data_IF_585330009690
#
_entry.id   IF_585330009690
#
_cell.length_a   1.000
_cell.length_b   1.000
_cell.length_c   1.000
_cell.angle_alpha   90.00
_cell.angle_beta   90.00
_cell.angle_gamma   90.00
#
_symmetry.space_group_name_H-M   'P 1'
#
loop_
_entity.id
_entity.type
_entity.pdbx_description
1 polymer ?
#
# COMPACT_ATOMS: atom_id res chain seq x y z
N UNK A 1 52.53 43.32 -51.33
CA UNK A 1 53.06 42.46 -50.84
C UNK A 1 51.93 42.10 -49.21
N UNK A 2 50.68 41.95 -49.13
CA UNK A 2 50.00 42.31 -47.63
C UNK A 2 49.35 41.05 -47.33
N UNK A 3 49.94 40.25 -46.50
CA UNK A 3 49.10 38.99 -45.83
C UNK A 3 48.39 39.62 -44.46
N UNK A 4 46.50 39.70 -45.20
CA UNK A 4 45.70 39.48 -44.57
C UNK A 4 45.53 38.09 -43.52
N UNK A 5 45.80 38.37 -42.03
CA UNK A 5 45.56 37.82 -40.82
C UNK A 5 43.69 37.44 -40.41
N UNK A 6 43.18 36.28 -41.08
CA UNK A 6 41.86 36.13 -40.56
C UNK A 6 41.78 35.26 -39.16
N UNK A 7 41.26 36.12 -38.27
CA UNK A 7 41.09 35.69 -36.56
C UNK A 7 39.77 34.74 -37.44
N UNK A 8 39.37 33.56 -36.59
CA UNK A 8 38.37 33.21 -36.79
C UNK A 8 37.70 32.85 -35.03
N UNK A 9 36.80 33.05 -34.79
CA UNK A 9 36.39 33.11 -33.49
C UNK A 9 35.89 32.04 -32.86
N UNK A 10 36.65 30.83 -32.23
CA UNK A 10 36.39 29.84 -31.18
C UNK A 10 34.75 30.33 -30.36
N UNK A 11 33.54 29.41 -30.86
CA UNK A 11 32.33 29.37 -30.20
C UNK A 11 32.84 28.53 -29.34
N UNK A 12 32.53 28.89 -27.83
CA UNK A 12 32.42 28.32 -26.49
C UNK A 12 31.19 27.35 -26.59
N UNK A 13 30.75 26.23 -26.45
CA UNK A 13 29.58 25.58 -26.76
C UNK A 13 29.90 25.04 -25.14
N UNK A 14 29.01 25.90 -24.39
CA UNK A 14 27.95 25.51 -22.83
C UNK A 14 27.55 24.42 -22.83
N UNK A 15 28.09 23.20 -22.95
CA UNK A 15 26.98 21.83 -22.44
C UNK A 15 26.51 22.35 -21.18
N UNK A 16 25.18 22.45 -21.27
CA UNK A 16 24.23 23.05 -19.93
C UNK A 16 24.05 20.84 -19.33
N UNK A 17 24.53 20.65 -18.12
CA UNK A 17 24.58 19.17 -18.22
C UNK A 17 23.15 19.75 -17.32
N UNK A 18 22.31 19.03 -17.66
CA UNK A 18 21.05 18.59 -17.09
C UNK A 18 21.24 17.64 -16.17
N UNK A 19 21.34 18.50 -14.40
CA UNK A 19 21.02 17.85 -13.61
C UNK A 19 19.80 16.81 -13.41
N UNK A 20 19.66 15.71 -13.04
CA UNK A 20 18.66 14.81 -13.11
C UNK A 20 18.34 15.37 -11.17
N UNK A 21 18.07 15.50 -11.11
CA UNK A 21 17.27 15.77 -9.72
C UNK A 21 16.77 13.97 -9.31
N UNK A 22 17.50 13.51 -8.64
CA UNK A 22 16.84 12.49 -8.06
C UNK A 22 16.11 13.38 -7.10
N UNK A 23 14.56 12.70 -7.08
CA UNK A 23 13.26 13.31 -6.09
C UNK A 23 13.71 12.23 -5.06
N UNK A 24 14.57 13.06 -3.90
CA UNK A 24 14.42 12.02 -2.97
C UNK A 24 13.05 11.31 -2.94
N UNK A 25 13.09 9.94 -2.68
CA UNK A 25 11.64 9.61 -1.94
C UNK A 25 11.34 9.32 -0.64
N UNK A 26 10.50 10.27 -0.35
CA UNK A 26 9.95 10.19 0.98
C UNK A 26 9.25 8.64 1.98
N UNK A 27 10.55 7.84 1.22
CA UNK A 27 9.59 6.44 1.80
C UNK A 27 9.79 7.00 3.41
N UNK A 28 8.73 6.39 4.32
CA UNK A 28 8.87 5.64 5.43
C UNK A 28 9.45 4.95 6.16
N UNK A 29 10.24 4.37 6.80
CA UNK A 29 11.07 3.32 7.91
C UNK A 29 10.11 3.08 8.71
N UNK A 30 9.25 1.90 8.69
CA UNK A 30 8.73 1.68 9.44
C UNK A 30 9.21 1.25 11.01
N UNK A 31 8.88 1.97 12.29
CA UNK A 31 9.26 1.00 13.69
C UNK A 31 9.08 -0.49 14.11
N UNK A 32 9.67 -1.17 14.55
CA UNK A 32 9.99 -2.51 14.76
C UNK A 32 8.08 -2.57 15.49
N UNK A 33 7.50 -3.90 14.68
CA UNK A 33 6.08 -3.91 15.22
C UNK A 33 5.98 -4.57 16.45
N UNK A 34 5.04 -4.22 17.26
CA UNK A 34 4.57 -4.95 18.44
C UNK A 34 3.98 -6.32 18.09
N UNK A 35 4.71 -7.31 18.15
CA UNK A 35 4.44 -8.42 17.81
C UNK A 35 3.90 -9.75 19.73
N UNK A 36 3.45 -9.24 20.69
CA UNK A 36 3.37 -9.43 21.90
C UNK A 36 2.08 -9.06 22.06
N UNK A 37 1.77 -7.86 21.84
CA UNK A 37 0.18 -7.43 23.00
C UNK A 37 -0.78 -8.09 22.66
N UNK A 38 -1.91 -7.60 22.34
CA UNK A 38 -3.34 -7.52 21.82
C UNK A 38 -4.23 -8.39 23.29
N UNK A 39 -5.55 -8.47 22.33
CA UNK A 39 -6.67 -8.75 23.37
C UNK A 39 -6.77 -10.34 23.17
N UNK A 40 -7.15 -11.29 23.76
CA UNK A 40 -7.25 -12.55 23.56
C UNK A 40 -7.79 -12.97 22.13
N UNK A 41 -7.67 -13.59 21.13
CA UNK A 41 -7.81 -14.16 19.94
C UNK A 41 -9.89 -14.65 19.93
N UNK A 42 -10.50 -14.96 21.07
CA UNK A 42 -11.99 -15.72 20.83
C UNK A 42 -12.50 -14.29 21.32
N UNK A 43 -11.79 -13.25 22.33
CA UNK A 43 -12.54 -12.07 22.70
C UNK A 43 -12.35 -11.00 21.14
N UNK A 44 -11.09 -11.02 20.43
CA UNK A 44 -11.29 -10.12 19.09
C UNK A 44 -12.22 -10.27 17.85
N UNK A 45 -12.52 -12.14 18.12
CA UNK A 45 -13.65 -12.34 17.11
C UNK A 45 -14.51 -12.47 17.34
N UNK A 46 -15.11 -12.45 19.15
CA UNK A 46 -16.29 -11.56 19.24
C UNK A 46 -16.53 -10.29 19.20
N UNK A 47 -15.83 -9.54 19.14
CA UNK A 47 -15.96 -8.00 18.89
C UNK A 47 -15.57 -7.72 17.69
N UNK A 48 -15.49 -8.18 16.78
CA UNK A 48 -14.89 -8.20 15.38
C UNK A 48 -16.45 -7.95 14.64
N UNK A 49 -16.72 -6.35 14.21
CA UNK A 49 -17.53 -5.90 13.21
C UNK A 49 -16.78 -5.03 12.07
N UNK A 50 -17.62 -4.11 11.16
CA UNK A 50 -17.91 -3.19 10.17
C UNK A 50 -17.80 -2.15 10.93
N UNK A 51 -16.85 -1.19 10.76
CA UNK A 51 -16.84 0.56 11.34
C UNK A 51 -17.19 1.21 9.88
N UNK A 52 -18.00 1.91 9.95
CA UNK A 52 -18.00 3.16 8.23
C UNK A 52 -17.75 4.51 8.91
N UNK A 53 -17.81 4.67 10.46
CA UNK A 53 -17.65 6.27 10.95
C UNK A 53 -16.10 5.81 11.45
N UNK A 54 -15.53 7.40 11.08
CA UNK A 54 -14.24 7.16 12.03
C UNK A 54 -14.11 8.92 12.52
N UNK A 55 -13.42 8.64 13.23
CA UNK A 55 -13.23 10.27 13.79
C UNK A 55 -11.81 10.80 12.84
N UNK A 56 -11.49 11.78 12.73
CA UNK A 56 -10.86 12.50 12.18
C UNK A 56 -9.39 12.62 13.14
N UNK A 57 -8.53 11.84 13.07
CA UNK A 57 -7.73 11.14 14.27
C UNK A 57 -6.67 10.09 13.17
N UNK A 58 -5.33 10.73 13.15
CA UNK A 58 -4.14 10.14 12.57
C UNK A 58 -3.62 9.09 13.91
N UNK A 59 -3.40 7.70 12.70
CA UNK A 59 -3.25 6.52 13.56
C UNK A 59 -1.56 6.73 13.22
N UNK A 60 -1.44 6.67 14.61
CA UNK A 60 0.38 6.49 15.36
C UNK A 60 1.32 5.65 14.32
N UNK A 61 2.34 5.93 13.70
CA UNK A 61 3.17 5.00 13.13
C UNK A 61 3.65 4.16 13.54
N UNK A 62 3.62 3.97 14.99
CA UNK A 62 3.77 2.77 15.83
C UNK A 62 2.44 1.40 15.71
N UNK A 63 1.42 1.90 15.14
CA UNK A 63 0.21 1.57 15.23
C UNK A 63 -0.09 0.81 14.07
N UNK A 64 0.30 2.03 12.93
CA UNK A 64 0.26 1.36 11.78
C UNK A 64 1.22 0.40 10.59
N UNK A 65 2.80 0.69 11.74
CA UNK A 65 3.40 -0.56 11.42
C UNK A 65 3.41 -2.00 12.46
N UNK A 66 2.78 -2.16 13.03
CA UNK A 66 1.65 -3.09 13.89
C UNK A 66 0.58 -4.02 13.07
N UNK A 67 0.02 -2.80 12.44
CA UNK A 67 -1.50 -3.35 11.73
C UNK A 67 -0.87 -3.85 10.47
N UNK A 68 0.35 -3.09 9.83
CA UNK A 68 0.72 -3.76 8.08
C UNK A 68 1.56 -4.91 8.79
N UNK A 69 2.36 -5.16 9.85
CA UNK A 69 2.93 -6.44 10.17
C UNK A 69 1.91 -7.83 10.48
N UNK A 70 0.85 -7.32 10.84
CA UNK A 70 -0.16 -8.01 10.99
C UNK A 70 -1.01 -8.69 9.93
N UNK A 71 -0.78 -7.50 9.08
CA UNK A 71 -1.77 -8.11 7.83
C UNK A 71 -0.82 -8.78 6.37
N UNK A 72 0.44 -8.60 6.77
CA UNK A 72 1.13 -9.59 5.54
C UNK A 72 2.65 -9.31 6.03
N UNK A 73 3.31 -9.20 7.26
CA UNK A 73 4.94 -8.64 7.62
C UNK A 73 5.45 -10.39 7.36
N UNK A 74 6.36 -10.46 7.40
CA UNK A 74 7.34 -11.59 7.69
C UNK A 74 7.70 -11.92 9.10
N UNK A 75 6.95 -13.38 9.42
CA UNK A 75 6.82 -13.54 10.11
C UNK A 75 7.99 -14.88 10.77
N UNK A 76 8.62 -15.02 9.98
CA UNK A 76 9.71 -16.49 10.30
C UNK A 76 11.25 -15.51 9.67
N UNK A 77 12.50 -16.73 9.37
CA UNK A 77 13.87 -15.99 8.93
C UNK A 77 13.60 -15.87 7.74
N UNK A 78 12.78 -16.67 6.52
CA UNK A 78 13.06 -16.97 5.28
C UNK A 78 11.89 -15.65 5.05
N UNK A 79 12.14 -14.85 4.10
CA UNK A 79 11.24 -13.41 4.10
C UNK A 79 10.01 -13.48 3.29
N UNK A 80 10.00 -15.03 2.90
CA UNK A 80 8.87 -15.21 1.72
C UNK A 80 7.66 -15.46 3.04
N UNK A 81 7.78 -15.92 3.50
CA UNK A 81 6.78 -16.79 5.06
C UNK A 81 6.17 -15.01 5.58
N UNK A 82 4.77 -14.76 5.04
CA UNK A 82 4.23 -14.24 5.53
C UNK A 82 3.35 -14.77 6.99
N UNK A 83 2.74 -13.72 7.44
CA UNK A 83 1.24 -13.65 8.61
C UNK A 83 0.33 -14.29 8.14
N UNK A 84 0.09 -13.82 6.42
CA UNK A 84 -0.95 -14.17 5.90
C UNK A 84 -0.60 -15.04 4.51
N UNK A 85 -1.19 -16.66 4.68
CA UNK A 85 -0.57 -17.44 3.69
C UNK A 85 -1.13 -17.10 2.20
N UNK A 86 -0.24 -17.88 1.37
CA UNK A 86 -0.85 -17.22 -0.06
C UNK A 86 -0.67 -18.70 -1.07
N UNK A 87 -0.94 -18.63 -2.30
CA UNK A 87 -1.23 -19.87 -3.02
C UNK A 87 0.20 -20.34 -3.70
N UNK A 88 1.14 -21.45 -2.91
CA UNK A 88 2.50 -21.56 -3.65
C UNK A 88 2.93 -20.31 -3.01
N UNK A 89 3.20 -20.20 -2.12
CA UNK A 89 3.59 -19.13 -1.49
C UNK A 89 3.89 -17.77 -2.34
N UNK A 90 3.27 -17.70 -3.48
CA UNK A 90 4.10 -16.56 -4.43
C UNK A 90 3.88 -14.84 -4.08
N UNK A 91 2.94 -14.99 -2.93
CA UNK A 91 3.09 -13.47 -2.22
C UNK A 91 2.32 -12.29 -3.23
N UNK A 92 1.56 -12.65 -4.00
CA UNK A 92 1.38 -12.12 -5.22
C UNK A 92 0.51 -10.96 -5.05
N UNK A 93 -0.37 -10.62 -3.82
CA UNK A 93 -0.47 -9.46 -3.19
C UNK A 93 -0.05 -8.15 -2.36
N UNK A 94 -0.10 -7.41 -3.31
CA UNK A 94 0.47 -6.05 -2.39
C UNK A 94 -0.36 -5.01 -1.77
N UNK A 95 0.06 -4.66 -0.96
CA UNK A 95 -0.86 -3.43 -0.25
C UNK A 95 0.03 -1.55 -0.43
N UNK A 96 -0.82 -1.40 -0.41
CA UNK A 96 -1.09 0.31 -1.24
C UNK A 96 -1.74 0.61 0.16
N UNK A 97 -0.84 1.68 0.71
CA UNK A 97 -1.32 2.98 1.65
C UNK A 97 -1.91 4.17 1.32
N UNK A 98 -2.41 4.08 1.71
CA UNK A 98 -3.49 5.42 1.25
C UNK A 98 -3.38 6.47 2.14
N UNK A 99 -3.09 7.81 2.80
CA UNK A 99 -2.61 8.05 4.04
C UNK A 99 -3.28 9.88 3.07
N UNK A 100 -3.50 10.83 4.25
CA UNK A 100 -3.38 12.11 3.16
C UNK A 100 -2.31 12.85 2.85
N UNK A 101 -0.57 12.21 3.21
CA UNK A 101 0.13 13.02 2.60
C UNK A 101 0.58 12.08 0.97
N UNK A 102 -0.01 10.77 0.60
CA UNK A 102 -0.08 10.07 -0.08
C UNK A 102 -0.20 8.79 -0.30
N UNK A 103 -0.04 8.12 -1.37
CA UNK A 103 -0.21 6.84 -1.36
C UNK A 103 1.28 5.91 -1.67
N UNK A 104 1.57 4.77 -0.58
CA UNK A 104 2.72 4.07 -0.49
C UNK A 104 2.46 2.65 -0.80
N UNK A 105 3.59 2.00 -1.26
CA UNK A 105 3.61 0.30 -1.16
C UNK A 105 4.46 -0.60 -0.13
N UNK A 106 3.70 -1.05 0.48
CA UNK A 106 3.97 -1.75 1.89
C UNK A 106 5.36 -2.87 1.14
N UNK A 107 6.35 -2.61 1.80
CA UNK A 107 7.76 -3.55 1.47
C UNK A 107 7.95 -4.68 3.10
N UNK A 108 6.89 -5.96 3.02
CA UNK A 108 7.44 -6.68 3.83
C UNK A 108 8.63 -6.91 4.16
N UNK A 109 9.45 -7.06 3.75
CA UNK A 109 10.66 -7.26 3.50
C UNK A 109 11.68 -6.64 4.48
N UNK A 110 11.63 -5.52 3.99
CA UNK A 110 12.40 -4.57 4.88
C UNK A 110 11.82 -3.43 5.79
N UNK A 111 10.24 -4.01 5.96
CA UNK A 111 8.89 -3.52 6.96
C UNK A 111 9.08 -1.73 6.55
N UNK A 112 8.95 -1.50 5.31
CA UNK A 112 8.80 0.22 4.85
C UNK A 112 8.03 0.42 4.55
N UNK A 113 7.70 1.47 3.55
CA UNK A 113 6.47 2.02 3.01
C UNK A 113 7.36 3.26 1.82
N UNK A 114 7.18 2.55 0.76
CA UNK A 114 8.23 2.87 -0.28
C UNK A 114 7.11 3.85 -1.01
N UNK A 115 7.06 5.30 -0.91
CA UNK A 115 6.46 6.38 -1.63
C UNK A 115 5.85 6.09 -3.31
N UNK A 116 4.77 6.12 -3.59
CA UNK A 116 4.50 5.93 -4.92
C UNK A 116 3.78 7.23 -5.53
N UNK A 117 2.82 7.80 -4.64
CA UNK A 117 2.35 8.72 -5.29
C UNK A 117 2.15 9.90 -3.75
N UNK A 118 2.96 11.50 -4.36
CA UNK A 118 2.37 12.39 -3.59
C UNK A 118 1.04 13.12 -3.42
N UNK A 119 0.67 13.45 -2.58
CA UNK A 119 -0.88 14.59 -2.28
C UNK A 119 -2.14 12.98 -1.86
N UNK A 120 -2.99 13.65 -1.32
CA UNK A 120 -4.20 12.78 -0.65
C UNK A 120 -4.83 12.12 -2.30
N UNK A 121 -5.52 10.77 -2.23
CA UNK A 121 -5.60 9.79 -2.80
C UNK A 121 -6.65 9.22 -1.95
N UNK A 122 -7.20 9.39 -1.20
CA UNK A 122 -8.13 8.49 0.05
C UNK A 122 -9.63 8.48 -0.55
N UNK A 123 -10.01 9.56 -1.31
CA UNK A 123 -11.00 10.05 -2.30
C UNK A 123 -11.05 8.82 -3.51
N UNK A 124 -10.06 8.53 -4.06
CA UNK A 124 -10.13 7.36 -5.09
C UNK A 124 -10.56 6.33 -4.72
N UNK A 125 -9.94 5.82 -3.50
CA UNK A 125 -9.88 4.33 -2.85
C UNK A 125 -11.55 3.78 -2.82
N UNK A 126 -12.26 4.38 -2.98
CA UNK A 126 -14.13 4.18 -3.24
C UNK A 126 -14.95 5.56 -3.24
N UNK A 127 -16.14 4.43 -2.98
CA UNK A 127 -17.65 5.61 -4.04
C UNK A 127 -18.26 5.83 -2.53
N UNK A 128 -18.12 5.22 -1.09
CA UNK A 128 -18.94 5.81 0.18
C UNK A 128 -18.44 6.76 0.63
N UNK A 129 -18.83 7.61 1.30
CA UNK A 129 -18.51 8.83 1.67
C UNK A 129 -17.30 8.97 2.61
N UNK A 130 -17.28 8.56 3.67
CA UNK A 130 -16.64 7.66 4.74
C UNK A 130 -14.73 7.78 4.14
N UNK A 131 -14.72 7.27 2.87
CA UNK A 131 -13.84 6.75 2.44
C UNK A 131 -12.59 7.96 2.43
N UNK A 132 -13.41 9.25 1.75
CA UNK A 132 -12.25 10.56 2.16
C UNK A 132 -11.67 11.00 2.63
N UNK A 133 -12.27 10.40 4.08
CA UNK A 133 -12.43 11.46 6.01
C UNK A 133 -11.06 10.03 6.49
N UNK A 134 -11.61 9.28 5.83
CA UNK A 134 -10.85 8.03 6.62
C UNK A 134 -9.49 8.15 6.71
N UNK A 135 -8.50 7.88 8.30
CA UNK A 135 -7.00 8.12 8.51
C UNK A 135 -6.41 7.34 7.25
N UNK A 136 -6.96 6.47 7.14
CA UNK A 136 -6.40 5.49 6.40
C UNK A 136 -6.92 3.99 5.38
N UNK A 137 -6.70 4.24 4.45
CA UNK A 137 -6.94 3.51 3.31
C UNK A 137 -6.14 2.13 2.66
N UNK A 138 -6.33 1.17 2.84
CA UNK A 138 -5.51 -0.13 2.40
C UNK A 138 -6.08 -0.49 0.98
N UNK A 139 -5.28 -0.68 -0.18
CA UNK A 139 -5.50 -1.02 -1.24
C UNK A 139 -5.12 -2.26 -1.73
N UNK A 140 -5.94 -3.02 -2.03
CA UNK A 140 -5.17 -4.48 -2.17
C UNK A 140 -5.11 -4.45 -3.69
N UNK A 141 -3.83 -5.00 -4.24
CA UNK A 141 -3.54 -5.22 -5.29
C UNK A 141 -3.07 -6.47 -6.21
N UNK A 142 -3.25 -7.18 -6.96
CA UNK A 142 -2.73 -8.41 -7.22
C UNK A 142 -1.58 -7.99 -8.04
N UNK A 143 -0.45 -8.67 -8.03
CA UNK A 143 0.53 -8.59 -9.12
C UNK A 143 0.68 -9.88 -9.81
N UNK A 144 -0.10 -10.22 -11.09
CA UNK A 144 -0.14 -11.36 -11.68
C UNK A 144 1.05 -12.09 -12.70
N UNK A 145 2.17 -11.44 -12.56
CA UNK A 145 3.51 -11.62 -12.86
C UNK A 145 4.11 -12.48 -11.56
N UNK A 146 3.64 -12.30 -10.45
CA UNK A 146 4.24 -13.10 -9.29
C UNK A 146 3.53 -15.10 -9.39
N UNK A 147 1.87 -14.46 -10.01
CA UNK A 147 1.47 -15.97 -9.91
C UNK A 147 1.57 -17.21 -10.78
N UNK A 148 1.52 -18.16 -10.59
CA UNK A 148 1.91 -19.46 -11.07
C UNK A 148 1.58 -19.52 -12.86
N UNK A 149 2.41 -19.39 -13.39
CA UNK A 149 2.51 -19.78 -14.89
C UNK A 149 1.25 -21.00 -15.54
N UNK A 150 1.14 -21.70 -14.55
CA UNK A 150 0.28 -22.77 -14.98
C UNK A 150 -1.05 -23.33 -14.65
N UNK A 151 -1.64 -21.93 -13.56
CA UNK A 151 -2.42 -21.41 -13.30
C UNK A 151 -3.52 -20.56 -14.63
N UNK A 152 -4.80 -21.27 -14.68
CA UNK A 152 -5.58 -20.18 -15.76
C UNK A 152 -6.23 -19.09 -15.43
N UNK A 153 -6.55 -17.98 -16.08
CA UNK A 153 -7.57 -16.85 -15.24
C UNK A 153 -8.30 -17.10 -14.14
N UNK A 154 -9.35 -18.18 -14.27
CA UNK A 154 -10.44 -18.58 -12.85
C UNK A 154 -9.23 -18.87 -12.06
N UNK A 155 -8.50 -19.60 -11.85
CA UNK A 155 -7.90 -19.68 -10.76
C UNK A 155 -6.50 -18.90 -10.02
N UNK A 156 -6.11 -18.28 -10.96
CA UNK A 156 -5.26 -16.30 -10.68
C UNK A 156 -6.58 -15.86 -9.82
N UNK A 157 -7.41 -15.87 -10.27
CA UNK A 157 -8.80 -14.49 -9.69
C UNK A 157 -9.03 -15.27 -8.29
N UNK A 158 -9.50 -16.35 -7.84
CA UNK A 158 -9.71 -17.00 -7.12
C UNK A 158 -8.60 -17.21 -6.02
N UNK A 159 -7.77 -17.24 -5.98
CA UNK A 159 -6.86 -17.47 -5.27
C UNK A 159 -5.98 -15.96 -4.81
N UNK A 160 -6.45 -15.06 -5.71
CA UNK A 160 -5.69 -13.52 -5.57
C UNK A 160 -6.94 -13.02 -4.55
N UNK A 161 -8.18 -13.56 -4.66
CA UNK A 161 -9.34 -13.04 -3.98
C UNK A 161 -9.30 -13.41 -2.59
N UNK A 162 -8.85 -15.10 -2.42
CA UNK A 162 -8.68 -15.37 -1.27
C UNK A 162 -7.70 -14.95 -0.55
N UNK A 163 -6.27 -14.57 -0.95
CA UNK A 163 -5.26 -14.25 -0.29
C UNK A 163 -5.94 -12.82 0.12
N UNK A 164 -6.25 -12.01 -0.36
CA UNK A 164 -6.87 -10.54 0.00
C UNK A 164 -7.43 -11.10 1.30
N UNK A 165 -8.87 -11.97 1.09
CA UNK A 165 -9.63 -12.66 2.48
C UNK A 165 -8.65 -12.83 3.42
N UNK A 166 -7.75 -13.53 3.20
CA UNK A 166 -6.91 -13.59 4.78
C UNK A 166 -6.17 -12.32 4.89
N UNK A 167 -5.31 -11.68 4.43
CA UNK A 167 -5.43 -10.18 4.03
C UNK A 167 -6.02 -9.23 5.19
N UNK A 168 -7.38 -9.09 4.78
CA UNK A 168 -8.23 -7.97 5.53
C UNK A 168 -9.01 -8.84 6.61
N UNK A 169 -9.11 -10.08 6.59
CA UNK A 169 -9.31 -10.65 8.37
C UNK A 169 -8.26 -10.58 9.33
N UNK A 170 -6.82 -10.50 8.86
CA UNK A 170 -5.95 -10.48 10.03
C UNK A 170 -5.76 -8.51 10.05
N UNK A 171 -6.43 -7.84 9.23
CA UNK A 171 -6.40 -6.21 9.50
C UNK A 171 -7.95 -6.22 10.14
N UNK A 172 -8.87 -6.75 10.06
CA UNK A 172 -9.77 -6.84 11.26
C UNK A 172 -9.70 -7.21 12.50
N UNK A 173 -9.12 -8.36 12.71
CA UNK A 173 -8.47 -9.01 13.58
C UNK A 173 -7.88 -7.65 14.67
N UNK A 174 -6.66 -7.59 14.13
CA UNK A 174 -5.74 -6.24 14.76
C UNK A 174 -6.69 -5.26 15.09
N UNK A 175 -7.38 -4.68 14.06
CA UNK A 175 -8.66 -3.31 14.98
C UNK A 175 -8.85 -3.42 15.79
N UNK A 176 -9.90 -4.45 16.12
CA UNK A 176 -10.52 -4.84 17.03
C UNK A 176 -9.80 -4.72 18.24
N UNK A 177 -8.61 -5.09 18.12
CA UNK A 177 -7.64 -5.44 19.16
C UNK A 177 -7.05 -4.09 19.83
N UNK A 178 -6.64 -3.72 18.79
CA UNK A 178 -6.15 -2.43 18.67
C UNK A 178 -6.97 -0.79 19.26
N UNK A 179 -8.24 -1.43 19.13
CA UNK A 179 -9.53 -0.32 19.53
C UNK A 179 -9.40 0.97 17.98
N UNK A 180 -9.26 -0.12 17.01
CA UNK A 180 -9.10 0.48 15.51
C UNK A 180 -10.79 -0.19 15.17
N UNK A 181 -11.42 0.95 14.12
CA UNK A 181 -12.66 0.54 14.09
C UNK A 181 -11.76 0.24 11.94
N UNK A 182 -12.55 -0.38 11.27
CA UNK A 182 -12.28 -1.00 9.84
C UNK A 182 -13.48 -1.79 9.09
N UNK A 183 -13.61 -1.15 7.85
CA UNK A 183 -14.43 -2.08 7.00
C UNK A 183 -13.62 -2.58 5.83
N UNK A 184 -13.88 -3.30 5.17
CA UNK A 184 -13.65 -4.66 4.10
C UNK A 184 -14.51 -4.21 2.97
N UNK A 185 -13.93 -3.64 1.68
CA UNK A 185 -14.73 -2.56 0.83
C UNK A 185 -14.50 -3.60 -1.02
N UNK A 186 -15.56 -3.86 -1.76
CA UNK A 186 -15.60 -4.15 -2.87
C UNK A 186 -16.28 -2.52 -3.98
N UNK A 187 -16.61 -1.19 -3.17
CA UNK A 187 -17.47 -0.42 -3.99
C UNK A 187 -16.21 0.37 -4.16
N UNK A 188 -15.69 0.23 -5.01
CA UNK A 188 -14.53 1.32 -5.79
C UNK A 188 -14.81 0.85 -7.28
N UNK A 189 -14.03 2.38 -8.15
CA UNK A 189 -13.73 2.08 -9.50
C UNK A 189 -12.34 1.76 -9.32
N UNK A 190 -12.12 0.70 -9.85
CA UNK A 190 -11.22 -0.17 -9.86
C UNK A 190 -9.95 0.30 -11.25
N UNK A 191 -10.52 0.51 -12.43
CA UNK A 191 -9.66 1.28 -13.22
C UNK A 191 -9.34 2.32 -12.57
N UNK A 192 -10.51 3.73 -12.22
CA UNK A 192 -9.84 5.05 -11.96
C UNK A 192 -8.72 4.59 -11.31
N UNK A 193 -9.16 4.17 -10.06
CA UNK A 193 -7.71 3.54 -8.51
C UNK A 193 -6.38 3.51 -9.81
N UNK A 194 -6.26 2.35 -10.17
CA UNK A 194 -5.60 1.43 -11.43
C UNK A 194 -4.63 2.87 -11.53
N UNK A 195 -5.46 3.89 -12.78
CA UNK A 195 -5.21 4.54 -13.35
C UNK A 195 -4.08 6.00 -12.30
N UNK A 196 -5.05 5.95 -11.36
CA UNK A 196 -4.54 7.09 -9.91
C UNK A 196 -3.30 7.04 -9.33
N UNK A 197 -3.04 5.22 -8.96
CA UNK A 197 -1.76 4.93 -8.47
C UNK A 197 -0.77 4.40 -9.66
N UNK A 198 -1.23 4.93 -10.83
CA UNK A 198 0.21 4.77 -11.88
C UNK A 198 0.42 3.02 -12.34
N UNK A 199 -0.33 1.86 -11.92
CA UNK A 199 -0.14 0.35 -11.77
C UNK A 199 0.29 -0.41 -13.55
N UNK A 200 1.19 -0.88 -13.53
CA UNK A 200 1.21 -0.70 -14.74
C UNK A 200 0.08 -2.70 -14.88
N UNK A 201 0.29 -2.70 -16.04
CA UNK A 201 -1.11 -3.64 -16.74
C UNK A 201 -0.82 -4.65 -15.97
N UNK A 202 -0.05 -5.65 -15.73
CA UNK A 202 -0.16 -7.24 -15.04
C UNK A 202 -0.25 -6.75 -13.46
N UNK A 203 -0.73 -5.49 -12.79
CA UNK A 203 -1.31 -5.32 -11.65
C UNK A 203 -2.63 -5.10 -11.74
N UNK A 204 -3.40 -5.85 -10.82
CA UNK A 204 -4.66 -5.47 -11.06
C UNK A 204 -5.82 -4.84 -9.64
N UNK A 205 -6.23 -3.56 -9.27
CA UNK A 205 -6.72 -3.43 -7.52
C UNK A 205 -8.10 -4.69 -7.64
N UNK A 206 -7.96 -4.94 -6.61
CA UNK A 206 -9.03 -5.95 -6.61
C UNK A 206 -10.05 -5.69 -5.13
N UNK A 207 -9.59 -5.14 -3.71
CA UNK A 207 -10.50 -4.39 -3.18
C UNK A 207 -9.97 -3.50 -1.76
N UNK A 208 -10.43 -2.68 -0.82
CA UNK A 208 -10.22 -1.59 -0.33
C UNK A 208 -10.46 -2.21 0.81
N UNK A 209 -9.76 -1.51 1.90
CA UNK A 209 -10.53 -1.74 3.48
C UNK A 209 -10.08 -0.07 3.96
N UNK A 210 -10.95 0.61 4.73
CA UNK A 210 -10.78 1.76 5.69
C UNK A 210 -10.31 1.07 6.76
N UNK A 211 -9.73 2.29 7.71
CA UNK A 211 -8.97 2.35 9.00
C UNK A 211 -9.40 3.44 9.58
N UNK A 212 -9.57 3.69 10.97
CA UNK A 212 -9.49 4.40 11.46
C UNK A 212 -9.64 4.32 12.95
N UNK A 213 -9.89 5.83 14.04
CA UNK A 213 -10.43 5.28 15.50
C UNK A 213 -12.01 5.37 14.90
N UNK A 214 -13.21 4.51 15.57
CA UNK A 214 -14.05 5.01 15.47
C UNK A 214 -15.11 5.79 16.12
N UNK A 215 -15.71 6.76 15.38
CA UNK A 215 -16.51 7.87 15.96
C UNK A 215 -17.77 7.23 16.57
N UNK A 216 -17.90 7.74 17.82
CA UNK A 216 -19.57 8.05 18.05
C UNK A 216 -20.59 8.17 16.95
N UNK A 217 -21.50 7.37 16.47
CA UNK A 217 -22.46 7.39 15.83
C UNK A 217 -23.46 7.81 16.76
#
# INVERSE_FOLDING_TARGET
MNISHLLCPLLSVISGGLLSGTALSDDIILPAPDRKGGKPLMQVLNERHSTRSFMDKPIPLETLSSLLWAAQGVNRDDPDYRTAPSSRNCNEIEIYVVLPAGAYLYKPETHRLQQIIHGDLRDATGTQEFVATAPLNLVYVVDQSKQPGDFDAKRKLVTACTGVGFIGENVYLFCTSAGLGTVFRAMLDADYLQRRLQLPVFKKVLYAQSVGYPSDS
#
